data_IF_647965062244
#
_entry.id   IF_647965062244
#
_cell.length_a   1.000
_cell.length_b   1.000
_cell.length_c   1.000
_cell.angle_alpha   90.00
_cell.angle_beta   90.00
_cell.angle_gamma   90.00
#
_symmetry.space_group_name_H-M   'P 1'
#
loop_
_entity.id
_entity.type
_entity.pdbx_description
1 polymer ?
#
# COMPACT_ATOMS: atom_id res chain seq x y z
N UNK A 1 1.36 3.20 2.43
CA UNK A 1 0.58 4.16 2.61
C UNK A 1 1.32 4.29 4.07
N UNK A 2 2.08 5.65 4.17
CA UNK A 2 2.41 6.44 5.94
C UNK A 2 2.27 7.74 5.72
N UNK A 3 2.05 7.62 7.30
CA UNK A 3 1.41 8.78 8.22
C UNK A 3 2.18 8.97 9.37
N UNK A 4 2.27 10.56 9.31
CA UNK A 4 2.88 10.87 10.52
C UNK A 4 1.61 11.91 11.01
N UNK A 5 2.04 11.92 12.82
CA UNK A 5 1.41 12.49 13.45
C UNK A 5 0.32 12.10 14.44
N UNK A 6 -0.12 12.88 15.36
CA UNK A 6 -1.29 12.35 16.22
C UNK A 6 -2.97 12.92 15.56
N UNK A 7 -3.90 12.10 15.01
CA UNK A 7 -4.77 12.82 14.13
C UNK A 7 -5.83 12.05 13.99
N UNK A 8 -6.73 12.72 13.30
CA UNK A 8 -7.46 11.73 12.03
C UNK A 8 -6.98 11.50 10.53
N UNK A 9 -6.94 10.08 10.32
CA UNK A 9 -6.65 9.61 8.87
C UNK A 9 -8.04 9.44 8.24
N UNK A 10 -8.28 9.70 7.10
CA UNK A 10 -9.74 9.52 6.82
C UNK A 10 -9.44 9.23 4.94
N UNK A 11 -9.64 8.26 4.49
CA UNK A 11 -9.47 8.02 3.01
C UNK A 11 -11.13 8.18 2.29
N UNK A 12 -11.21 8.61 1.36
CA UNK A 12 -12.56 9.04 1.05
C UNK A 12 -12.99 8.02 -0.45
N UNK A 13 -12.07 7.26 -1.01
CA UNK A 13 -12.37 6.87 -1.66
C UNK A 13 -11.07 5.82 -1.68
N UNK A 14 -11.63 4.63 -1.92
CA UNK A 14 -10.75 3.14 -1.47
C UNK A 14 -11.19 2.27 -3.11
N UNK A 15 -10.20 2.10 -3.59
CA UNK A 15 -10.67 1.34 -5.08
C UNK A 15 -11.03 0.43 -4.78
N UNK A 16 -12.07 -0.50 -5.24
CA UNK A 16 -11.40 -2.13 -5.26
C UNK A 16 -10.56 -2.79 -6.40
N UNK A 17 -9.91 -3.72 -6.05
CA UNK A 17 -9.47 -4.34 -7.04
C UNK A 17 -9.98 -5.05 -8.53
N UNK A 18 -9.64 -4.47 -9.46
CA UNK A 18 -9.63 -4.87 -10.70
C UNK A 18 -10.78 -5.75 -11.22
N UNK A 19 -10.39 -6.92 -10.09
CA UNK A 19 -10.55 -8.45 -10.40
C UNK A 19 -11.49 -9.06 -9.14
N UNK A 20 -12.45 -8.11 -8.41
CA UNK A 20 -12.84 -8.60 -6.87
C UNK A 20 -14.08 -8.88 -7.00
N UNK A 21 -15.02 -8.70 -8.52
CA UNK A 21 -16.02 -9.33 -8.57
C UNK A 21 -17.19 -8.80 -7.91
N UNK A 22 -17.15 -7.81 -7.34
CA UNK A 22 -18.25 -7.38 -6.13
C UNK A 22 -19.77 -7.26 -6.25
N UNK A 23 -20.49 -7.90 -6.18
CA UNK A 23 -21.89 -7.44 -6.27
C UNK A 23 -22.63 -6.68 -5.70
N UNK A 24 -23.65 -5.75 -5.70
CA UNK A 24 -24.05 -5.19 -5.16
C UNK A 24 -25.31 -6.26 -4.10
N UNK A 25 -24.92 -5.98 -2.68
CA UNK A 25 -25.69 -6.33 -1.87
C UNK A 25 -24.57 -7.24 -0.83
N UNK A 26 -23.26 -7.31 -1.76
CA UNK A 26 -22.01 -8.54 -1.26
C UNK A 26 -22.03 -8.04 0.27
N UNK A 27 -22.10 -8.93 0.99
CA UNK A 27 -21.17 -8.72 2.56
C UNK A 27 -19.67 -8.69 2.52
N UNK A 28 -19.16 -7.84 3.30
CA UNK A 28 -17.73 -7.84 3.11
C UNK A 28 -17.21 -7.13 5.18
N UNK A 29 -15.71 -7.29 5.03
CA UNK A 29 -15.14 -6.78 6.22
C UNK A 29 -13.71 -6.06 5.87
N UNK A 30 -14.26 -4.46 6.36
CA UNK A 30 -12.92 -3.91 5.81
C UNK A 30 -12.30 -4.17 7.06
N UNK A 31 -11.10 -4.90 6.91
CA UNK A 31 -10.05 -4.86 7.85
C UNK A 31 -9.04 -3.61 8.15
N UNK A 32 -9.11 -2.59 9.24
CA UNK A 32 -7.58 -1.53 8.85
C UNK A 32 -6.78 -1.95 9.82
N UNK A 33 -5.35 -2.18 9.25
CA UNK A 33 -4.37 -2.33 10.04
C UNK A 33 -3.16 -1.47 10.33
N UNK A 34 -3.24 -0.74 11.29
CA UNK A 34 -2.11 0.39 11.93
C UNK A 34 -0.89 -0.49 12.05
N UNK A 35 0.30 -0.22 11.54
CA UNK A 35 1.46 -0.89 12.10
C UNK A 35 2.37 0.51 12.95
N UNK A 36 3.01 0.40 13.82
CA UNK A 36 3.56 1.11 14.45
C UNK A 36 5.47 0.99 14.13
N UNK A 37 5.69 1.68 14.82
CA UNK A 37 7.46 2.43 14.37
C UNK A 37 8.19 1.11 14.50
N UNK A 38 7.36 0.37 16.18
CA UNK A 38 8.39 -0.63 16.48
C UNK A 38 7.98 -2.09 16.03
N UNK A 39 7.23 -2.18 15.23
CA UNK A 39 6.85 -3.91 14.76
C UNK A 39 5.58 -3.75 15.41
N UNK A 40 4.92 -3.18 16.31
CA UNK A 40 3.59 -3.32 16.82
C UNK A 40 2.48 -3.23 15.19
N UNK A 41 1.03 -3.77 15.82
CA UNK A 41 0.02 -3.78 15.03
C UNK A 41 -0.96 -3.53 15.91
N UNK A 42 -2.31 -2.69 15.22
CA UNK A 42 -3.51 -2.75 15.53
C UNK A 42 -4.43 -3.12 14.39
N UNK A 43 -5.46 -3.97 14.69
CA UNK A 43 -6.16 -4.46 14.09
C UNK A 43 -7.47 -4.21 14.26
N UNK A 44 -8.20 -3.95 13.44
CA UNK A 44 -9.22 -3.03 13.41
C UNK A 44 -10.54 -3.65 12.42
N UNK A 45 -11.84 -4.17 12.89
CA UNK A 45 -12.45 -5.06 11.88
C UNK A 45 -13.96 -3.83 11.51
N UNK A 46 -14.30 -3.77 10.46
CA UNK A 46 -15.85 -2.80 10.30
C UNK A 46 -16.83 -4.16 9.48
N UNK A 47 -17.52 -4.59 9.83
CA UNK A 47 -18.80 -5.31 8.89
C UNK A 47 -19.11 -4.19 7.83
N UNK A 48 -19.48 -4.64 6.48
CA UNK A 48 -19.93 -3.06 5.59
C UNK A 48 -20.67 -4.49 4.49
N UNK A 49 -21.54 -3.87 3.85
CA UNK A 49 -22.32 -4.13 3.09
C UNK A 49 -22.13 -3.05 1.62
N UNK A 50 -21.95 -4.01 0.58
CA UNK A 50 -21.55 -3.03 -0.99
C UNK A 50 -22.87 -2.67 -0.74
N UNK A 51 -22.77 -1.60 -1.73
CA UNK A 51 -23.78 -1.09 -2.19
C UNK A 51 -23.56 0.06 -3.26
N UNK A 52 -24.01 0.10 -4.80
CA UNK A 52 -23.90 1.06 -5.58
C UNK A 52 -24.38 2.36 -5.29
N UNK A 53 -25.52 3.18 -4.53
CA UNK A 53 -25.45 3.97 -3.71
C UNK A 53 -24.97 4.07 -2.58
N UNK A 54 -23.81 4.13 -2.06
CA UNK A 54 -23.13 4.47 -0.92
C UNK A 54 -23.03 6.21 -1.18
N UNK A 55 -23.14 6.77 0.17
CA UNK A 55 -22.88 8.02 0.37
C UNK A 55 -21.71 8.79 1.23
N UNK A 56 -21.00 9.63 0.41
CA UNK A 56 -19.69 10.40 1.40
C UNK A 56 -19.80 10.41 2.75
N UNK A 57 -19.04 9.89 3.01
CA UNK A 57 -19.18 10.80 4.86
C UNK A 57 -18.85 12.43 5.11
N UNK A 58 -19.75 12.96 5.39
CA UNK A 58 -19.90 14.56 5.60
C UNK A 58 -19.07 15.03 6.14
N UNK A 59 -17.90 14.50 6.61
CA UNK A 59 -16.58 15.07 7.23
C UNK A 59 -15.49 14.01 6.87
N UNK A 60 -14.70 14.05 5.76
CA UNK A 60 -13.15 13.54 6.07
C UNK A 60 -12.43 14.41 5.61
N UNK A 61 -12.07 14.97 6.63
CA UNK A 61 -10.56 15.75 6.79
C UNK A 61 -9.46 15.24 7.59
N UNK A 62 -8.25 15.10 6.78
CA UNK A 62 -7.15 14.90 7.15
C UNK A 62 -6.91 15.70 8.40
N UNK A 63 -6.06 15.56 9.97
CA UNK A 63 -5.56 15.92 10.91
C UNK A 63 -3.85 15.62 10.92
N UNK A 64 -3.83 14.65 9.86
CA UNK A 64 -2.62 14.06 10.21
C UNK A 64 -1.42 14.42 8.40
N UNK A 65 -0.35 13.99 8.83
CA UNK A 65 -0.08 14.48 7.23
C UNK A 65 0.36 12.60 6.88
N UNK A 66 -0.31 12.14 5.74
CA UNK A 66 -0.11 11.13 4.54
C UNK A 66 0.43 11.27 3.52
N UNK A 67 1.12 10.10 3.06
CA UNK A 67 1.48 9.83 1.78
C UNK A 67 0.85 8.49 1.08
N UNK A 68 0.93 8.47 0.05
CA UNK A 68 0.53 7.34 -0.91
C UNK A 68 1.94 6.71 -1.57
N UNK A 69 2.66 5.41 -0.94
CA UNK A 69 3.72 4.89 -2.01
C UNK A 69 3.18 4.06 -2.62
N UNK A 70 3.00 4.69 -4.31
CA UNK A 70 2.94 3.88 -5.30
C UNK A 70 3.80 2.13 -5.93
N UNK A 71 3.03 1.49 -5.25
CA UNK A 71 3.89 0.48 -5.75
C UNK A 71 3.40 -0.34 -7.10
N UNK A 72 3.84 0.12 -8.09
CA UNK A 72 4.33 -0.18 -9.71
C UNK A 72 2.21 0.30 -9.73
N UNK A 73 1.81 1.14 -10.96
CA UNK A 73 0.57 1.09 -11.32
C UNK A 73 0.43 2.69 -11.66
N UNK A 74 0.50 2.31 -12.92
CA UNK A 74 0.66 3.85 -13.33
C UNK A 74 -1.11 4.69 -13.32
N UNK A 75 -1.18 5.42 -12.21
CA UNK A 75 -2.60 6.30 -12.63
C UNK A 75 -2.08 7.77 -12.00
N UNK A 76 -2.21 8.40 -12.69
CA UNK A 76 -2.53 9.90 -12.78
C UNK A 76 -3.51 10.27 -12.62
N UNK A 77 -3.32 10.32 -10.98
CA UNK A 77 -4.08 11.12 -9.97
C UNK A 77 -3.45 12.98 -9.96
N UNK A 78 -4.43 13.71 -10.59
CA UNK A 78 -4.01 15.40 -10.32
C UNK A 78 -3.62 15.41 -9.35
N UNK A 79 -2.35 15.85 -8.76
CA UNK A 79 -2.08 16.96 -7.42
C UNK A 79 -2.51 18.23 -8.00
N UNK A 80 -3.05 18.96 -7.04
CA UNK A 80 -3.54 20.14 -7.19
C UNK A 80 -2.14 21.24 -6.50
N UNK A 81 -1.22 21.11 -7.59
CA UNK A 81 -0.25 22.21 -7.12
C UNK A 81 -0.06 23.74 -6.71
N UNK A 82 -0.34 24.14 -5.57
CA UNK A 82 -0.54 25.92 -5.40
C UNK A 82 0.93 25.96 -5.26
N UNK A 83 2.06 26.29 -6.16
CA UNK A 83 3.36 26.71 -5.91
C UNK A 83 3.65 27.61 -6.85
N UNK A 84 3.47 29.04 -6.78
CA UNK A 84 4.08 29.87 -7.53
C UNK A 84 5.69 30.04 -7.89
N UNK A 85 5.85 29.89 -9.33
CA UNK A 85 7.04 29.85 -9.81
C UNK A 85 7.75 30.77 -9.60
N UNK A 86 9.08 30.48 -9.23
CA UNK A 86 10.07 32.03 -9.56
C UNK A 86 11.56 30.56 -9.98
N UNK A 87 11.80 30.35 -11.29
CA UNK A 87 12.91 29.61 -11.59
C UNK A 87 14.51 29.44 -11.48
N UNK A 88 15.11 27.84 -11.20
CA UNK A 88 16.32 28.11 -12.54
C UNK A 88 16.66 26.51 -12.76
N UNK A 89 16.78 26.31 -13.68
CA UNK A 89 16.96 25.17 -14.51
C UNK A 89 18.22 24.50 -14.21
N UNK A 90 18.14 22.98 -14.08
CA UNK A 90 19.24 22.00 -14.75
C UNK A 90 18.51 20.69 -14.80
N UNK A 91 18.07 19.67 -15.03
CA UNK A 91 17.78 18.29 -15.31
C UNK A 91 19.70 17.62 -15.66
N UNK A 92 19.28 16.04 -15.04
CA UNK A 92 20.11 15.44 -15.61
C UNK A 92 19.57 14.07 -14.63
N UNK A 93 19.53 13.12 -16.20
CA UNK A 93 19.57 11.30 -15.76
C UNK A 93 19.51 11.10 -14.53
N UNK A 94 18.28 9.86 -14.83
CA UNK A 94 17.72 8.86 -14.04
C UNK A 94 19.25 7.54 -14.31
N UNK A 95 19.70 6.56 -13.36
CA UNK A 95 19.95 5.75 -12.84
C UNK A 95 19.13 4.62 -12.30
N UNK A 96 18.76 4.13 -13.11
CA UNK A 96 18.37 2.91 -12.60
C UNK A 96 19.31 1.43 -12.14
N UNK A 97 19.43 1.70 -10.80
CA UNK A 97 20.30 0.35 -9.96
C UNK A 97 19.47 -1.03 -9.21
N UNK A 98 19.49 -1.90 -10.14
CA UNK A 98 19.31 -3.44 -10.41
C UNK A 98 20.71 -4.11 -9.78
N UNK A 99 20.29 -4.49 -8.29
CA UNK A 99 21.55 -5.30 -7.59
C UNK A 99 21.03 -6.69 -7.90
N UNK A 100 21.87 -6.88 -9.35
CA UNK A 100 21.74 -8.42 -10.31
C UNK A 100 22.41 -9.71 -9.42
N UNK A 101 22.44 -9.59 -8.00
CA UNK A 101 23.55 -10.34 -7.35
C UNK A 101 22.75 -11.08 -6.39
N UNK A 102 21.18 -11.74 -5.88
CA UNK A 102 20.86 -12.37 -5.09
C UNK A 102 19.87 -13.12 -5.46
N UNK A 103 20.26 -13.63 -6.43
CA UNK A 103 19.41 -15.06 -7.02
C UNK A 103 20.19 -16.63 -7.59
N UNK A 104 20.87 -17.11 -5.99
CA UNK A 104 21.45 -18.03 -6.41
C UNK A 104 21.28 -19.18 -4.80
N UNK A 105 20.44 -19.80 -4.31
CA UNK A 105 20.54 -20.08 -2.71
C UNK A 105 19.80 -21.51 -2.71
N UNK A 106 18.82 -21.91 -3.55
CA UNK A 106 17.37 -22.93 -3.05
C UNK A 106 17.93 -24.50 -3.85
N UNK A 107 19.05 -24.41 -4.48
CA UNK A 107 19.54 -25.76 -4.97
C UNK A 107 20.59 -27.00 -4.40
N UNK A 108 20.82 -26.13 -3.23
CA UNK A 108 22.09 -27.00 -2.25
C UNK A 108 21.26 -27.86 -1.12
N UNK A 109 20.21 -28.15 -0.96
CA UNK A 109 19.02 -28.69 0.70
C UNK A 109 19.01 -29.84 0.30
N UNK A 110 18.88 -30.60 -0.92
CA UNK A 110 18.59 -31.88 -1.50
C UNK A 110 19.55 -32.72 -0.90
N UNK A 111 21.10 -32.89 -1.05
CA UNK A 111 21.71 -33.44 -0.82
C UNK A 111 22.21 -34.01 0.84
N UNK A 112 21.88 -33.62 2.18
CA UNK A 112 22.27 -33.97 3.12
C UNK A 112 21.05 -34.86 3.66
N UNK A 113 19.67 -34.80 3.11
CA UNK A 113 19.29 -35.92 4.02
C UNK A 113 19.61 -37.59 3.40
N UNK A 114 20.25 -37.65 2.19
CA UNK A 114 20.65 -38.79 2.08
C UNK A 114 21.98 -39.58 2.68
N UNK A 115 22.53 -38.86 3.39
CA UNK A 115 23.55 -39.81 4.21
C UNK A 115 23.37 -39.95 5.87
N UNK A 116 22.35 -39.44 6.17
CA UNK A 116 22.06 -39.78 7.38
C UNK A 116 20.80 -40.59 7.78
N UNK A 117 20.36 -41.81 6.96
CA UNK A 117 19.49 -42.88 7.09
C UNK A 117 20.15 -44.10 7.16
N UNK A 118 21.58 -44.14 6.64
CA UNK A 118 22.48 -45.19 6.71
C UNK A 118 23.41 -45.15 7.28
N UNK A 119 23.37 -45.31 8.42
CA UNK A 119 24.35 -45.89 9.85
C UNK A 119 23.13 -46.16 10.86
#
# INVERSE_FOLDING_TARGET
MNTTGKGLLCLDDIRLPDNSNVTQGAVGTLQVITVGDTGSALYNCADIRFTANATKAPTCNNTVQHSFVQTGGNSSGSSSNNSTESGNDKGAAGILGVNMLSVTTFAGLAVVFAMGLGM
#
